data_IF_602535839794
#
_entry.id   IF_602535839794
#
_cell.length_a   1.000
_cell.length_b   1.000
_cell.length_c   1.000
_cell.angle_alpha   90.00
_cell.angle_beta   90.00
_cell.angle_gamma   90.00
#
_symmetry.space_group_name_H-M   'P 1'
#
loop_
_entity.id
_entity.type
_entity.pdbx_description
1 polymer ?
#
# COMPACT_ATOMS: atom_id res chain seq x y z
N UNK A 1 5.72 -22.33 1.17
CA UNK A 1 4.74 -20.94 1.99
C UNK A 1 5.85 -20.54 2.69
N UNK A 2 6.27 -19.37 3.03
CA UNK A 2 7.35 -18.84 3.99
C UNK A 2 6.97 -19.01 5.41
N UNK A 3 5.71 -19.02 5.44
CA UNK A 3 5.14 -18.00 6.77
C UNK A 3 4.93 -19.37 7.39
N UNK A 4 3.73 -20.59 6.73
CA UNK A 4 3.58 -21.84 6.89
C UNK A 4 4.48 -22.38 7.35
N UNK A 5 5.94 -22.52 6.52
CA UNK A 5 7.18 -23.35 6.83
C UNK A 5 8.02 -22.57 8.22
N UNK A 6 7.93 -21.61 8.92
CA UNK A 6 8.59 -20.80 9.98
C UNK A 6 7.39 -21.14 10.99
N UNK A 7 6.68 -21.24 11.25
CA UNK A 7 5.69 -21.48 12.43
C UNK A 7 5.25 -23.52 12.41
N UNK A 8 5.97 -23.87 11.11
CA UNK A 8 5.60 -25.55 11.34
C UNK A 8 7.23 -26.22 12.09
N UNK A 9 8.30 -25.42 11.75
CA UNK A 9 9.50 -25.32 12.31
C UNK A 9 9.95 -24.53 13.80
N UNK A 10 8.94 -23.92 14.38
CA UNK A 10 8.88 -23.42 15.38
C UNK A 10 9.85 -22.03 15.40
N UNK A 11 10.12 -21.59 14.27
CA UNK A 11 11.11 -20.40 14.22
C UNK A 11 10.21 -19.27 15.05
N UNK A 12 8.85 -19.07 14.59
CA UNK A 12 7.48 -18.04 14.82
C UNK A 12 7.10 -19.34 15.68
N UNK A 13 6.70 -18.33 16.38
CA UNK A 13 5.47 -18.85 17.72
C UNK A 13 3.85 -18.86 17.04
N UNK A 14 4.12 -17.97 16.32
CA UNK A 14 2.60 -17.15 16.27
C UNK A 14 2.26 -16.21 15.28
N UNK A 15 1.07 -16.35 14.87
CA UNK A 15 1.28 -15.15 13.23
C UNK A 15 -0.29 -14.75 13.61
N UNK A 16 -0.41 -13.71 13.39
CA UNK A 16 -2.08 -12.84 12.84
C UNK A 16 -1.94 -12.68 11.44
N UNK A 17 -2.84 -12.70 10.75
CA UNK A 17 -3.03 -12.47 8.80
C UNK A 17 -4.17 -11.85 8.63
N UNK A 18 -4.87 -10.72 8.17
CA UNK A 18 -6.06 -9.94 7.78
C UNK A 18 -6.15 -10.37 5.88
N UNK A 19 -4.75 -10.61 5.35
CA UNK A 19 -4.50 -10.49 4.50
C UNK A 19 -4.19 -11.59 3.37
N UNK A 20 -4.67 -11.94 2.23
CA UNK A 20 -4.40 -12.70 1.54
C UNK A 20 -3.54 -12.40 -0.01
N UNK A 21 -2.58 -13.31 -0.35
CA UNK A 21 -1.68 -12.84 -1.55
C UNK A 21 -2.68 -12.95 -3.01
N UNK A 22 -3.96 -13.83 -2.78
CA UNK A 22 -4.56 -13.62 -3.42
C UNK A 22 -6.34 -13.88 -2.79
N UNK A 23 -7.25 -12.91 -3.04
CA UNK A 23 -8.75 -13.00 -2.91
C UNK A 23 -9.71 -12.94 -3.42
N UNK A 24 -10.47 -13.73 -3.10
CA UNK A 24 -10.76 -14.46 -1.97
C UNK A 24 -9.70 -15.65 -1.55
N UNK A 25 -9.83 -15.93 -0.44
CA UNK A 25 -8.94 -17.25 0.05
C UNK A 25 -9.87 -18.26 0.64
N UNK A 26 -9.59 -19.41 0.35
CA UNK A 26 -10.53 -20.67 0.66
C UNK A 26 -9.59 -21.44 1.22
N UNK A 27 -8.82 -21.65 0.83
CA UNK A 27 -8.01 -23.50 0.53
C UNK A 27 -6.15 -22.55 1.32
N UNK A 28 -6.38 -21.93 1.74
CA UNK A 28 -4.41 -21.46 2.49
C UNK A 28 -4.21 -22.75 3.35
N UNK A 29 -2.98 -22.97 3.36
CA UNK A 29 -2.98 -23.89 4.28
C UNK A 29 -1.90 -23.49 5.47
N UNK A 30 -2.57 -22.22 6.06
CA UNK A 30 -2.04 -21.42 6.88
C UNK A 30 -3.15 -21.77 7.71
N UNK A 31 -4.61 -22.19 7.55
CA UNK A 31 -5.84 -22.16 7.74
C UNK A 31 -5.58 -23.73 8.80
N UNK A 32 -5.01 -23.89 8.89
CA UNK A 32 -4.77 -25.85 9.17
C UNK A 32 -3.65 -25.20 10.71
N UNK A 33 -2.93 -24.29 10.40
CA UNK A 33 -1.95 -24.17 11.90
C UNK A 33 -2.92 -23.56 13.23
N UNK A 34 -3.18 -24.03 14.37
CA UNK A 34 -3.49 -23.35 15.11
C UNK A 34 -3.12 -22.32 16.09
N UNK A 35 -1.58 -21.89 15.55
CA UNK A 35 -0.58 -20.75 15.74
C UNK A 35 -1.05 -19.77 15.31
N UNK A 36 -2.01 -19.59 13.78
CA UNK A 36 -2.36 -18.87 13.21
C UNK A 36 -3.31 -18.42 13.33
N UNK A 37 -4.01 -17.20 13.89
CA UNK A 37 -5.16 -16.17 13.67
C UNK A 37 -5.12 -15.56 12.06
N UNK A 38 -6.47 -15.88 11.46
CA UNK A 38 -6.63 -15.64 10.26
C UNK A 38 -8.22 -14.83 10.31
N UNK A 39 -8.19 -13.65 9.98
CA UNK A 39 -9.79 -12.41 9.46
C UNK A 39 -9.68 -12.75 7.84
N UNK A 40 -10.77 -12.63 7.71
CA UNK A 40 -10.77 -12.09 6.03
C UNK A 40 -11.40 -10.49 5.66
N UNK A 41 -10.07 -10.09 5.69
CA UNK A 41 -9.73 -8.69 5.21
C UNK A 41 -11.13 -7.75 6.21
N UNK A 42 -10.84 -8.12 7.33
CA UNK A 42 -11.74 -6.94 8.24
C UNK A 42 -11.01 -5.87 8.90
N UNK A 43 -9.77 -5.37 8.18
CA UNK A 43 -9.17 -4.04 8.77
C UNK A 43 -10.26 -3.14 9.12
N UNK A 44 -10.56 -2.56 7.72
CA UNK A 44 -11.73 -1.74 7.88
C UNK A 44 -13.40 -1.93 7.70
N UNK A 45 -13.99 -2.94 8.04
CA UNK A 45 -14.87 -3.29 8.35
C UNK A 45 -15.26 -3.04 9.76
N UNK A 46 -15.25 -2.05 10.19
CA UNK A 46 -15.80 -0.88 11.29
C UNK A 46 -17.00 -0.25 10.22
N UNK A 47 -18.28 0.28 11.47
CA UNK A 47 -18.90 1.00 11.34
C UNK A 47 -18.58 2.17 11.05
N UNK A 48 -17.83 2.88 12.66
CA UNK A 48 -17.04 4.12 12.19
C UNK A 48 -16.11 4.33 10.76
N UNK A 49 -15.17 3.46 10.54
CA UNK A 49 -13.99 3.38 9.55
C UNK A 49 -15.00 3.92 8.11
N UNK A 50 -15.73 2.99 7.86
CA UNK A 50 -16.85 2.99 7.12
C UNK A 50 -17.49 4.64 6.62
N UNK A 51 -18.38 4.69 7.88
CA UNK A 51 -18.80 6.51 8.31
C UNK A 51 -18.09 7.10 8.03
N UNK A 52 -16.60 7.14 8.60
CA UNK A 52 -15.00 7.94 7.87
C UNK A 52 -15.45 8.49 6.54
N UNK A 53 -14.49 7.10 5.97
CA UNK A 53 -14.78 6.52 4.49
C UNK A 53 -15.58 7.31 3.58
N UNK A 54 -16.99 7.12 3.76
CA UNK A 54 -18.02 7.59 3.44
C UNK A 54 -18.18 9.11 3.52
N UNK A 55 -17.86 9.79 4.60
CA UNK A 55 -17.67 11.23 4.51
C UNK A 55 -16.45 12.25 3.75
N UNK A 56 -15.54 11.46 3.63
CA UNK A 56 -14.49 11.97 3.06
C UNK A 56 -14.34 11.87 1.62
N UNK A 57 -15.63 10.76 1.14
CA UNK A 57 -15.70 10.76 -0.68
C UNK A 57 -16.55 11.49 -0.49
N UNK A 58 -17.57 12.27 0.29
CA UNK A 58 -18.96 13.14 0.05
C UNK A 58 -18.12 14.28 0.02
N UNK A 59 -17.13 14.50 0.51
CA UNK A 59 -16.80 15.96 0.25
C UNK A 59 -15.67 16.13 -0.58
N UNK A 60 -14.58 15.27 -1.22
CA UNK A 60 -14.40 15.20 -2.33
C UNK A 60 -14.93 15.18 -3.57
N UNK A 61 -15.90 14.55 -3.45
CA UNK A 61 -17.09 14.84 -4.98
C UNK A 61 -17.99 15.81 -4.89
N UNK A 62 -17.80 17.01 -3.48
CA UNK A 62 -18.60 18.18 -3.73
C UNK A 62 -17.47 18.94 -4.33
N UNK A 63 -16.06 19.08 -3.78
CA UNK A 63 -14.77 19.72 -4.55
C UNK A 63 -14.81 19.57 -6.24
N UNK A 64 -15.19 18.25 -6.16
CA UNK A 64 -15.17 17.92 -7.71
C UNK A 64 -16.00 18.80 -8.36
N UNK A 65 -16.71 18.27 -7.93
CA UNK A 65 -18.49 19.29 -8.72
C UNK A 65 -18.53 20.54 -9.19
N UNK A 66 -17.76 21.39 -7.91
CA UNK A 66 -17.96 22.84 -7.70
C UNK A 66 -16.39 23.29 -8.39
N UNK A 67 -15.83 22.39 -9.67
CA UNK A 67 -14.63 22.49 -10.29
C UNK A 67 -13.35 23.02 -9.55
N UNK A 68 -13.75 22.51 -8.14
CA UNK A 68 -11.75 23.29 -7.22
C UNK A 68 -11.00 22.03 -7.28
N UNK A 69 -10.32 22.59 -6.75
CA UNK A 69 -8.90 21.49 -6.08
C UNK A 69 -9.40 20.21 -5.56
N UNK A 70 -9.07 19.02 -5.73
CA UNK A 70 -9.65 17.89 -4.83
C UNK A 70 -7.97 17.39 -4.90
N UNK A 71 -7.72 17.06 -3.11
CA UNK A 71 -6.77 17.10 -2.42
C UNK A 71 -6.22 15.19 -2.70
N UNK A 72 -7.69 14.31 -2.54
CA UNK A 72 -7.34 13.30 -2.55
C UNK A 72 -7.66 12.45 -3.58
N UNK A 73 -7.52 13.40 -5.18
CA UNK A 73 -7.56 13.08 -6.02
C UNK A 73 -6.09 12.23 -6.68
N UNK A 74 -6.55 10.65 -6.62
CA UNK A 74 -5.32 9.37 -6.94
C UNK A 74 -4.79 9.90 -8.34
N UNK A 75 -5.69 10.45 -9.48
CA UNK A 75 -5.19 10.95 -11.13
C UNK A 75 -5.69 11.75 -11.24
N UNK A 76 -4.60 12.83 -11.65
CA UNK A 76 -5.06 13.84 -12.18
C UNK A 76 -5.87 13.94 -13.82
N UNK A 77 -7.06 13.98 -13.77
CA UNK A 77 -7.35 14.05 -14.63
C UNK A 77 -7.58 15.47 -15.49
N UNK A 78 -6.32 15.54 -15.94
CA UNK A 78 -6.07 17.14 -16.89
C UNK A 78 -7.51 17.46 -17.47
N UNK A 79 -8.23 18.41 -16.73
CA UNK A 79 -9.64 18.80 -17.05
C UNK A 79 -9.03 19.66 -18.69
N UNK A 80 -9.65 20.37 -19.29
CA UNK A 80 -9.52 21.08 -20.46
C UNK A 80 -8.53 22.13 -20.52
N UNK A 81 -8.14 22.33 -19.61
CA UNK A 81 -7.42 23.82 -19.10
C UNK A 81 -5.81 23.47 -18.35
N UNK A 82 -6.00 21.62 -18.54
CA UNK A 82 -4.32 21.28 -18.62
C UNK A 82 -3.48 21.17 -19.83
N UNK A 83 -2.77 22.03 -20.36
CA UNK A 83 -1.87 22.01 -21.26
C UNK A 83 -1.51 20.98 -22.32
N UNK A 84 -1.76 20.32 -22.98
CA UNK A 84 -1.11 18.90 -23.50
C UNK A 84 0.43 18.65 -23.14
N UNK A 85 1.16 19.50 -23.20
CA UNK A 85 2.60 19.80 -23.13
C UNK A 85 2.78 19.31 -21.45
N UNK A 86 2.14 19.59 -20.40
CA UNK A 86 2.38 19.00 -18.82
C UNK A 86 2.26 17.79 -18.75
N UNK A 87 1.77 16.79 -19.26
CA UNK A 87 1.75 15.61 -18.80
C UNK A 87 3.07 14.62 -19.22
N UNK A 88 4.11 14.88 -19.88
CA UNK A 88 5.31 14.70 -20.44
C UNK A 88 6.25 15.33 -18.66
N UNK A 89 6.12 16.09 -18.76
CA UNK A 89 6.87 16.75 -17.39
C UNK A 89 6.11 15.68 -16.58
N UNK A 90 4.92 15.27 -15.99
CA UNK A 90 4.77 14.47 -14.71
C UNK A 90 5.65 13.51 -14.47
N UNK A 91 5.59 12.38 -15.77
CA UNK A 91 6.28 11.32 -15.96
C UNK A 91 7.83 11.43 -15.61
N UNK A 92 8.28 12.48 -16.60
CA UNK A 92 9.44 13.09 -15.99
C UNK A 92 9.81 13.34 -14.62
N UNK A 93 9.09 13.90 -13.61
CA UNK A 93 9.41 14.14 -12.52
C UNK A 93 9.45 13.11 -11.85
N UNK A 94 8.13 12.11 -12.17
CA UNK A 94 8.43 11.29 -11.10
C UNK A 94 9.61 10.10 -11.14
N UNK A 95 10.43 9.91 -12.47
CA UNK A 95 11.07 9.38 -12.77
C UNK A 95 12.45 9.82 -12.70
N UNK A 96 12.92 11.34 -12.24
CA UNK A 96 13.62 11.71 -11.70
C UNK A 96 13.76 11.61 -10.21
N UNK A 97 12.27 11.49 -9.31
CA UNK A 97 12.43 11.77 -7.82
C UNK A 97 12.70 10.12 -7.78
N UNK A 98 12.62 9.58 -8.55
CA UNK A 98 12.83 7.86 -8.43
C UNK A 98 14.23 7.70 -8.49
N UNK A 99 14.97 8.38 -9.39
CA UNK A 99 16.38 7.99 -9.34
C UNK A 99 17.36 8.98 -8.58
N UNK A 100 16.64 10.04 -7.91
CA UNK A 100 17.22 10.59 -6.92
C UNK A 100 17.08 9.49 -5.56
N UNK A 101 16.31 8.84 -5.19
CA UNK A 101 15.86 8.11 -4.24
C UNK A 101 16.85 7.00 -4.03
N UNK A 102 16.95 5.99 -5.62
CA UNK A 102 17.83 5.16 -5.79
C UNK A 102 19.25 5.28 -5.64
N UNK A 103 19.54 6.09 -6.19
CA UNK A 103 21.26 7.26 -6.21
C UNK A 103 21.32 7.30 -4.66
N UNK A 104 20.72 8.00 -3.32
CA UNK A 104 20.95 8.01 -2.04
C UNK A 104 20.94 6.65 -1.46
N UNK A 105 20.20 5.86 -1.82
CA UNK A 105 19.81 4.61 -1.17
C UNK A 105 21.28 3.87 -1.42
N UNK A 106 22.34 3.92 -2.99
CA UNK A 106 23.50 2.86 -2.95
C UNK A 106 24.40 3.92 -1.60
N UNK A 107 24.32 4.92 -1.36
CA UNK A 107 25.33 5.34 -0.35
C UNK A 107 25.73 4.57 1.12
N UNK A 108 24.34 3.86 1.22
CA UNK A 108 23.94 3.37 2.75
C UNK A 108 25.27 1.99 2.81
N UNK A 109 24.65 1.39 1.87
CA UNK A 109 25.03 -0.15 1.16
C UNK A 109 26.60 -0.25 1.07
N UNK A 110 27.49 0.69 1.26
CA UNK A 110 28.80 0.57 1.45
C UNK A 110 29.29 0.14 2.54
N UNK A 111 28.63 1.20 3.61
CA UNK A 111 29.31 0.70 5.19
C UNK A 111 28.38 -0.39 6.60
N UNK A 112 27.50 -1.07 5.52
CA UNK A 112 27.21 -2.32 6.61
C UNK A 112 28.49 -3.55 6.94
N UNK A 113 29.18 -3.37 5.94
CA UNK A 113 29.98 -4.87 6.09
C UNK A 113 31.05 -5.08 6.55
N UNK A 114 30.92 -4.35 8.18
CA UNK A 114 32.19 -4.62 8.79
C UNK A 114 31.77 -4.78 10.10
N UNK A 115 30.85 -4.92 10.95
CA UNK A 115 30.67 -5.02 12.18
C UNK A 115 29.59 -5.98 12.55
N UNK A 116 30.39 -7.67 12.60
CA UNK A 116 30.28 -8.44 13.37
C UNK A 116 31.01 -9.60 12.93
N UNK A 117 31.99 -9.23 13.99
CA UNK A 117 33.16 -10.69 14.30
C UNK A 117 33.10 -11.02 15.93
#
# INVERSE_FOLDING_TARGET
MALAEAVRSGHVRAAGIDVFAKEPCTDSPLFELPQIVVTPHLGASTAEAQDRAGTDVAESVKLALAGKFVPDAVNVGAGRSARRWRRGWIWCANSVCLLVLFATSFRCRCRCRHAVS
#
